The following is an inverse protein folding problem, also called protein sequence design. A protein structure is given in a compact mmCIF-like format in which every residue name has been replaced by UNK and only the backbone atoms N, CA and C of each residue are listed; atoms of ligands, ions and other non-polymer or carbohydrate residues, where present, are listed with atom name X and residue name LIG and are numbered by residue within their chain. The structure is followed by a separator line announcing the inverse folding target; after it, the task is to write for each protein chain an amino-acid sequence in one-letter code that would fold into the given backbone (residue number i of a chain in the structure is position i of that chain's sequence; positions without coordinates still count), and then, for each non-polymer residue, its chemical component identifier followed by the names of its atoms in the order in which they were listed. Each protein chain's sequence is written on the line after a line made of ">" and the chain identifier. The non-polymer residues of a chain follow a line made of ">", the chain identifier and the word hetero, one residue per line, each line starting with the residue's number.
data_IF_493809134110
#
_entry.id   IF_493809134110
#
_cell.length_a   1.000
_cell.length_b   1.000
_cell.length_c   1.000
_cell.angle_alpha   90.00
_cell.angle_beta   90.00
_cell.angle_gamma   90.00
#
_symmetry.space_group_name_H-M   'P 1'
#
loop_
_entity.id
_entity.type
_entity.pdbx_description
1 polymer ?
#
# COMPACT_ATOMS: atom_id res chain seq x y z
N UNK A 1 -11.94 9.30 -19.35
CA UNK A 1 -12.32 8.71 -18.71
C UNK A 1 -11.78 8.31 -17.65
N UNK A 2 -12.26 7.66 -16.32
CA UNK A 2 -11.65 7.04 -15.39
C UNK A 2 -11.62 5.48 -15.51
N UNK A 3 -10.91 5.04 -15.15
CA UNK A 3 -10.63 3.43 -15.28
C UNK A 3 -9.66 3.11 -14.35
N UNK A 4 -10.12 1.73 -13.26
CA UNK A 4 -9.48 1.05 -12.95
C UNK A 4 -8.77 -0.17 -13.75
N UNK A 5 -7.45 -0.62 -13.88
CA UNK A 5 -6.90 -1.42 -14.59
C UNK A 5 -6.71 -2.33 -13.17
N UNK A 6 -6.81 -3.58 -13.28
CA UNK A 6 -6.62 -4.55 -12.33
C UNK A 6 -6.20 -5.84 -12.69
N UNK A 7 -5.21 -6.23 -12.31
CA UNK A 7 -4.22 -7.58 -12.75
C UNK A 7 -4.57 -8.33 -11.42
N UNK A 8 -4.90 -9.50 -11.45
CA UNK A 8 -4.81 -10.85 -10.66
C UNK A 8 -3.32 -11.48 -10.61
N UNK A 9 -2.66 -11.00 -10.16
CA UNK A 9 -1.40 -11.81 -10.13
C UNK A 9 -0.84 -13.49 -9.62
N UNK A 10 -0.08 -14.39 -9.53
CA UNK A 10 0.80 -14.99 -8.12
C UNK A 10 1.07 -14.55 -7.45
N UNK A 11 0.52 -14.44 -5.67
CA UNK A 11 1.01 -14.01 -4.64
C UNK A 11 0.36 -12.79 -4.23
N UNK A 12 0.34 -11.96 -5.28
CA UNK A 12 -0.77 -10.84 -5.32
C UNK A 12 -1.52 -9.92 -6.03
N UNK A 13 -2.63 -9.12 -6.00
CA UNK A 13 -3.50 -8.13 -6.80
C UNK A 13 -2.55 -7.25 -6.88
N UNK A 14 -2.74 -6.40 -8.21
CA UNK A 14 -2.67 -5.06 -8.49
C UNK A 14 -3.71 -4.37 -9.25
N UNK A 15 -3.93 -3.26 -8.88
CA UNK A 15 -4.55 -2.06 -9.11
C UNK A 15 -3.98 -0.84 -9.26
N UNK A 16 -4.57 -0.54 -10.70
CA UNK A 16 -4.56 1.62 -10.77
C UNK A 16 -5.37 1.98 -11.53
N UNK A 17 -5.35 3.04 -11.00
CA UNK A 17 -6.72 3.94 -11.41
C UNK A 17 -6.01 4.50 -12.45
N UNK A 18 -6.37 4.98 -13.45
CA UNK A 18 -6.09 5.77 -14.84
C UNK A 18 -7.35 6.92 -15.23
N UNK A 19 -6.80 8.35 -14.91
CA UNK A 19 -7.23 9.58 -15.00
C UNK A 19 -6.65 10.15 -16.35
N UNK A 20 -7.57 10.14 -17.47
CA UNK A 20 -7.01 10.91 -18.17
C UNK A 20 -5.66 10.46 -19.10
N UNK A 21 -5.15 9.11 -19.14
CA UNK A 21 -4.09 8.55 -19.41
C UNK A 21 -3.23 8.94 -17.84
N UNK A 22 -3.28 9.05 -16.95
CA UNK A 22 -2.34 9.63 -15.79
C UNK A 22 -3.01 8.32 -14.75
N UNK A 23 -1.34 7.60 -14.47
CA UNK A 23 -2.13 6.55 -12.64
C UNK A 23 -1.92 7.70 -12.14
N UNK A 24 -3.20 7.51 -11.03
CA UNK A 24 -3.30 8.97 -10.01
C UNK A 24 -3.31 8.27 -8.68
N UNK A 25 -4.04 6.78 -8.78
CA UNK A 25 -3.96 5.76 -7.52
C UNK A 25 -3.47 4.15 -7.39
N UNK A 26 -2.83 3.74 -6.76
CA UNK A 26 -2.12 2.64 -7.01
C UNK A 26 -2.31 1.78 -5.84
N UNK A 27 -3.00 0.44 -5.89
CA UNK A 27 -3.22 -0.61 -4.90
C UNK A 27 -2.66 -2.27 -5.27
N UNK A 28 -2.06 -2.01 -3.90
CA UNK A 28 -1.43 -3.95 -4.12
C UNK A 28 -1.96 -4.57 -2.83
N UNK A 29 -2.17 -5.60 -2.97
CA UNK A 29 -2.95 -6.36 -2.05
C UNK A 29 -2.18 -7.58 -2.36
N UNK A 30 -1.24 -8.37 -1.08
CA UNK A 30 -1.06 -9.51 -1.08
C UNK A 30 -1.59 -10.50 -0.78
N UNK A 31 -1.51 -11.73 -0.96
CA UNK A 31 -2.15 -13.03 -0.92
C UNK A 31 -1.44 -13.19 0.57
N UNK A 32 -2.42 -13.75 1.70
CA UNK A 32 -2.07 -14.08 2.86
C UNK A 32 -3.29 -14.73 3.92
N UNK A 33 -3.09 -14.67 5.16
CA UNK A 33 -4.28 -15.01 6.16
C UNK A 33 -4.07 -13.89 6.94
N UNK A 34 -3.84 -12.47 7.03
CA UNK A 34 -4.08 -11.75 7.25
C UNK A 34 -5.45 -11.05 7.23
N UNK A 35 -5.88 -10.48 8.22
CA UNK A 35 -7.20 -9.96 8.30
C UNK A 35 -7.32 -8.45 7.69
N UNK A 36 -8.23 -8.29 6.86
CA UNK A 36 -8.80 -7.64 6.11
C UNK A 36 -9.93 -6.19 6.58
N UNK A 37 -9.23 -4.64 6.25
CA UNK A 37 -10.21 -3.81 6.84
C UNK A 37 -11.56 -4.15 6.17
N UNK A 38 -12.40 -4.74 7.69
CA UNK A 38 -14.09 -4.57 7.03
C UNK A 38 -14.34 -6.24 7.23
N UNK A 39 -13.53 -7.00 7.62
CA UNK A 39 -13.77 -8.33 7.87
C UNK A 39 -14.65 -8.13 9.29
N UNK A 40 -15.56 -9.07 9.39
CA UNK A 40 -15.98 -9.60 10.55
C UNK A 40 -15.21 -11.21 11.44
N UNK A 41 -14.21 -11.13 12.39
CA UNK A 41 -13.46 -11.79 12.46
C UNK A 41 -13.64 -12.60 13.86
N UNK A 42 -13.95 -14.08 14.03
CA UNK A 42 -13.86 -14.62 15.40
C UNK A 42 -12.56 -14.75 15.91
N UNK A 43 -12.83 -14.36 17.39
CA UNK A 43 -11.94 -14.38 18.08
C UNK A 43 -11.46 -14.78 19.77
N UNK A 44 -11.25 -14.37 20.47
CA UNK A 44 -11.04 -14.48 22.04
C UNK A 44 -10.28 -13.52 23.04
N UNK A 45 -10.97 -13.01 23.47
CA UNK A 45 -10.24 -11.61 24.13
C UNK A 45 -9.11 -12.69 24.95
N UNK A 46 -8.33 -12.57 25.22
CA UNK A 46 -6.94 -13.00 25.45
C UNK A 46 -6.17 -11.90 26.59
N UNK A 47 -6.37 -10.75 26.88
CA UNK A 47 -5.48 -9.74 27.51
C UNK A 47 -6.48 -8.45 27.28
N UNK A 48 -6.99 -7.90 28.97
CA UNK A 48 -7.21 -6.36 28.92
C UNK A 48 -6.16 -5.44 29.20
N UNK A 49 -5.68 -4.54 28.72
CA UNK A 49 -4.65 -3.64 27.97
C UNK A 49 -5.55 -2.86 29.23
N UNK A 50 -6.25 -1.65 29.34
CA UNK A 50 -7.04 -0.93 29.75
C UNK A 50 -8.87 -1.10 30.27
N UNK A 51 -8.98 -1.14 31.33
CA UNK A 51 -10.27 -1.87 32.10
C UNK A 51 -11.01 -1.14 30.92
N UNK A 52 -12.23 -1.64 30.45
CA UNK A 52 -13.67 -0.75 29.63
C UNK A 52 -13.35 -0.63 28.34
N UNK A 53 -11.91 -0.33 27.75
CA UNK A 53 -11.32 0.39 27.04
C UNK A 53 -10.24 -0.85 25.53
N UNK A 54 -9.72 -1.29 26.54
CA UNK A 54 -8.85 -1.44 25.64
C UNK A 54 -7.95 -2.87 25.69
N UNK A 55 -8.50 -3.87 24.79
CA UNK A 55 -8.04 -5.44 25.07
C UNK A 55 -7.48 -5.51 23.91
N UNK A 56 -6.83 -7.15 24.04
CA UNK A 56 -5.83 -8.24 23.16
C UNK A 56 -7.14 -9.30 22.31
N UNK A 57 -7.48 -9.42 21.42
CA UNK A 57 -8.07 -10.33 21.08
C UNK A 57 -7.36 -10.90 19.89
N UNK A 58 -7.19 -12.55 20.05
CA UNK A 58 -6.55 -13.32 19.70
C UNK A 58 -7.72 -14.20 18.51
N UNK A 59 -7.50 -13.77 17.15
CA UNK A 59 -8.55 -14.50 15.89
C UNK A 59 -7.97 -15.98 16.54
N UNK A 60 -9.15 -16.46 15.54
CA UNK A 60 -8.58 -17.95 15.03
C UNK A 60 -7.61 -18.77 14.57
N UNK A 61 -7.38 -17.36 13.29
CA UNK A 61 -5.98 -17.30 12.72
C UNK A 61 -4.85 -17.16 13.11
N UNK A 62 -5.25 -16.99 14.40
CA UNK A 62 -3.93 -16.46 15.40
C UNK A 62 -3.17 -15.20 15.48
N UNK A 63 -3.42 -14.16 14.45
CA UNK A 63 -3.45 -13.13 14.76
C UNK A 63 -4.27 -12.09 15.66
N UNK A 64 -3.25 -11.13 16.36
CA UNK A 64 -3.37 -10.63 17.26
C UNK A 64 -4.22 -9.01 17.05
N UNK A 65 -5.18 -8.47 17.62
CA UNK A 65 -6.52 -7.79 17.09
C UNK A 65 -6.06 -7.01 18.00
N UNK A 66 -6.15 -5.64 18.69
CA UNK A 66 -6.45 -4.27 19.34
C UNK A 66 -8.10 -4.12 19.39
N UNK A 67 -9.04 -4.34 20.39
CA UNK A 67 -10.34 -4.57 20.43
C UNK A 67 -10.41 -3.03 21.29
N UNK A 68 -10.94 -2.00 20.70
CA UNK A 68 -11.33 -0.25 21.59
C UNK A 68 -12.61 0.18 20.49
N UNK A 69 -13.80 0.23 21.49
CA UNK A 69 -13.73 -0.30 22.98
C UNK A 69 -14.06 -1.26 23.45
N UNK A 70 -13.40 -2.23 24.38
CA UNK A 70 -14.25 -3.01 24.62
C UNK A 70 -15.28 -2.91 25.50
N UNK A 71 -16.65 -3.58 24.97
CA UNK A 71 -17.71 -3.65 25.84
C UNK A 71 -17.47 -4.27 27.63
N UNK A 72 -18.28 -3.52 28.37
CA UNK A 72 -18.46 -3.55 29.46
C UNK A 72 -18.53 -4.96 30.57
N UNK A 73 -19.05 -5.88 29.66
CA UNK A 73 -19.31 -7.33 29.91
C UNK A 73 -18.49 -8.44 29.11
N UNK A 74 -17.64 -7.94 28.54
CA UNK A 74 -16.41 -8.39 28.18
C UNK A 74 -15.26 -9.21 29.01
N UNK A 75 -15.13 -10.31 29.45
CA UNK A 75 -14.21 -10.97 30.51
C UNK A 75 -12.76 -11.80 29.25
N UNK A 76 -11.79 -11.45 30.27
CA UNK A 76 -10.79 -12.41 29.66
C UNK A 76 -11.45 -13.51 29.01
N UNK A 77 -10.71 -14.41 28.42
CA UNK A 77 -11.16 -16.04 28.02
C UNK A 77 -12.72 -16.12 27.32
N UNK A 78 -13.22 -14.81 27.01
CA UNK A 78 -14.53 -14.93 26.19
C UNK A 78 -14.23 -15.15 25.13
N UNK A 79 -15.05 -15.84 23.91
CA UNK A 79 -15.54 -15.73 22.99
C UNK A 79 -16.18 -14.00 22.21
N UNK A 80 -15.57 -13.71 21.27
CA UNK A 80 -16.06 -12.52 20.40
C UNK A 80 -15.94 -11.97 19.10
N UNK A 81 -16.71 -11.28 18.66
CA UNK A 81 -16.69 -11.22 17.01
C UNK A 81 -16.08 -9.53 17.18
N UNK A 82 -15.02 -9.68 16.35
CA UNK A 82 -14.27 -8.56 15.69
C UNK A 82 -14.80 -7.93 14.80
N UNK A 83 -15.15 -7.01 14.22
CA UNK A 83 -14.89 -6.05 12.88
C UNK A 83 -13.96 -5.28 12.95
N UNK A 84 -13.22 -5.75 11.81
CA UNK A 84 -12.00 -4.85 11.43
C UNK A 84 -11.91 -3.60 11.40
N UNK A 85 -11.34 -2.75 11.66
CA UNK A 85 -11.39 -1.35 11.28
C UNK A 85 -10.06 -0.51 10.19
N UNK A 86 -8.70 -1.48 11.17
CA UNK A 86 -7.53 -0.87 10.36
C UNK A 86 -6.78 -2.33 10.18
N UNK A 87 -6.35 -3.01 8.86
CA UNK A 87 -5.03 -3.86 9.24
C UNK A 87 -4.17 -3.75 9.76
N UNK A 88 -3.18 -4.95 10.36
CA UNK A 88 -1.85 -4.79 10.45
C UNK A 88 -1.04 -3.83 9.72
N UNK A 89 0.05 -3.34 10.53
CA UNK A 89 0.95 -2.50 9.78
C UNK A 89 2.04 -2.50 10.29
N UNK A 90 2.85 -2.97 9.72
CA UNK A 90 4.33 -3.52 10.12
C UNK A 90 5.47 -2.09 10.21
N UNK A 91 5.23 -2.34 11.60
CA UNK A 91 6.67 -0.88 11.71
C UNK A 91 7.88 -1.00 12.08
N UNK A 92 9.29 -0.62 12.12
CA UNK A 92 10.36 -1.32 12.61
C UNK A 92 10.24 -1.09 14.62
N UNK A 93 10.68 -2.37 14.99
CA UNK A 93 10.61 -2.00 16.39
C UNK A 93 9.32 -2.82 17.31
N UNK A 94 8.20 -2.29 17.23
CA UNK A 94 6.82 -2.30 17.41
C UNK A 94 5.50 -2.37 16.65
N UNK A 95 5.12 -2.98 15.93
CA UNK A 95 4.17 -3.36 14.78
C UNK A 95 2.93 -2.95 15.35
N UNK A 96 1.93 -2.26 14.76
CA UNK A 96 0.93 -2.16 14.92
C UNK A 96 0.02 -2.65 14.88
N UNK A 97 -0.75 -3.85 15.60
CA UNK A 97 -1.50 -4.70 15.48
C UNK A 97 -2.77 -4.34 14.74
N UNK A 98 -3.40 -5.28 14.14
CA UNK A 98 -4.65 -4.94 13.79
C UNK A 98 -5.93 -4.01 14.49
N UNK A 99 -6.64 -3.42 14.50
CA UNK A 99 -7.33 -2.48 15.26
C UNK A 99 -8.99 -2.98 14.72
N UNK A 100 -9.99 -3.14 16.03
CA UNK A 100 -11.20 -3.65 15.75
C UNK A 100 -12.20 -3.45 16.76
N UNK A 101 -13.34 -3.29 16.67
CA UNK A 101 -14.22 -2.82 17.28
C UNK A 101 -15.42 -3.82 17.21
N UNK A 102 -16.54 -3.60 17.98
CA UNK A 102 -17.63 -4.95 18.28
C UNK A 102 -18.70 -4.44 16.97
N UNK A 103 -18.76 -5.36 16.45
CA UNK A 103 -19.37 -5.51 15.19
C UNK A 103 -21.39 -5.22 15.32
N UNK A 104 -21.38 -4.70 14.04
CA UNK A 104 -23.28 -4.43 14.35
C UNK A 104 -23.67 -5.59 14.90
N UNK A 105 -25.15 -5.26 15.67
CA UNK A 105 -25.86 -6.46 16.16
C UNK A 105 -26.38 -7.16 14.77
N UNK A 106 -26.73 -8.87 14.75
CA UNK A 106 -26.88 -9.64 13.59
C UNK A 106 -25.40 -9.90 12.80
N UNK A 107 -24.61 -9.25 13.21
CA UNK A 107 -23.13 -9.79 11.76
C UNK A 107 -22.96 -11.08 12.10
N UNK A 108 -22.72 -11.60 11.06
CA UNK A 108 -22.19 -13.26 11.06
C UNK A 108 -20.63 -12.56 9.87
N UNK A 109 -19.76 -13.88 10.85
CA UNK A 109 -18.39 -13.53 10.10
C UNK A 109 -18.30 -13.70 8.99
N UNK A 110 -17.26 -12.52 8.32
CA UNK A 110 -16.93 -13.07 6.95
C UNK A 110 -15.50 -11.80 6.75
N UNK A 111 -14.58 -12.51 5.67
CA UNK A 111 -13.45 -12.17 4.96
C UNK A 111 -12.97 -10.57 4.68
N UNK A 112 -14.36 -9.65 4.92
CA UNK A 112 -13.48 -8.46 4.43
C UNK A 112 -14.03 -8.16 2.73
N UNK A 113 -14.19 -7.09 2.42
CA UNK A 113 -13.52 -6.77 0.67
C UNK A 113 -12.68 -7.20 0.30
N UNK A 114 -12.30 -8.27 -0.64
CA UNK A 114 -10.82 -8.36 -1.66
C UNK A 114 -10.62 -7.02 -2.16
N UNK A 115 -9.61 -6.51 -2.66
CA UNK A 115 -9.31 -5.28 -3.37
C UNK A 115 -9.97 -5.30 -4.66
N UNK A 116 -10.18 -6.22 -5.54
CA UNK A 116 -11.15 -6.21 -6.52
C UNK A 116 -12.54 -5.70 -6.13
N UNK A 117 -13.14 -6.30 -4.80
CA UNK A 117 -14.63 -5.96 -4.48
C UNK A 117 -14.34 -4.53 -4.03
N UNK A 118 -13.50 -3.88 -3.40
CA UNK A 118 -12.86 -2.24 -2.82
C UNK A 118 -13.35 -1.72 -4.57
N UNK A 119 -12.32 -1.75 -5.12
CA UNK A 119 -12.35 -0.87 -6.99
C UNK A 119 -13.94 -1.26 -7.41
N UNK A 120 -14.28 -2.31 -7.86
CA UNK A 120 -15.29 -2.20 -7.85
C UNK A 120 -16.98 -1.44 -7.08
N UNK A 121 -16.53 -1.64 -6.00
CA UNK A 121 -17.31 -0.66 -5.09
C UNK A 121 -17.60 1.25 -5.09
N UNK A 122 -16.75 1.65 -5.98
CA UNK A 122 -16.65 2.99 -6.55
C UNK A 122 -17.13 3.34 -7.83
N UNK A 123 -17.78 2.14 -8.11
CA UNK A 123 -18.77 2.57 -9.60
C UNK A 123 -18.03 3.52 -10.68
N UNK A 124 -16.47 2.93 -10.63
CA UNK A 124 -15.83 3.35 -11.53
C UNK A 124 -15.24 2.12 -12.28
N UNK A 125 -15.48 2.30 -14.12
CA UNK A 125 -15.41 0.99 -14.57
C UNK A 125 -13.99 0.36 -14.36
N UNK A 126 -13.72 -1.15 -14.18
CA UNK A 126 -12.47 -2.15 -14.23
C UNK A 126 -12.32 -2.94 -15.08
N UNK A 127 -11.00 -2.79 -15.55
CA UNK A 127 -10.64 -3.58 -16.94
C UNK A 127 -9.61 -4.47 -16.44
N UNK A 128 -10.00 -5.73 -16.65
CA UNK A 128 -8.93 -7.06 -16.15
C UNK A 128 -8.07 -6.58 -17.37
N UNK A 129 -6.48 -6.88 -16.60
CA UNK A 129 -4.86 -6.83 -17.34
C UNK A 129 -4.32 -8.16 -17.01
N UNK A 130 -5.20 -9.50 -17.96
CA UNK A 130 -4.89 -10.70 -17.80
C UNK A 130 -3.21 -10.62 -18.45
N UNK A 131 -2.32 -11.81 -17.83
CA UNK A 131 -1.42 -12.02 -17.52
C UNK A 131 -0.38 -12.34 -19.31
N UNK A 132 -0.94 -12.97 -20.30
CA UNK A 132 -0.81 -12.72 -21.50
C UNK A 132 -1.16 -12.07 -22.31
N UNK A 133 -1.56 -10.66 -22.00
CA UNK A 133 -1.60 -9.76 -22.67
C UNK A 133 -0.52 -8.49 -22.15
N UNK A 134 -0.25 -7.45 -22.99
CA UNK A 134 0.26 -6.62 -22.69
C UNK A 134 0.55 -5.90 -21.40
N UNK A 135 1.67 -5.77 -20.92
CA UNK A 135 1.62 -4.99 -19.45
C UNK A 135 1.05 -3.20 -19.24
N UNK A 136 -0.34 -3.62 -19.40
CA UNK A 136 -1.17 -2.42 -19.24
C UNK A 136 -0.58 -1.47 -17.86
N UNK A 137 -0.55 -2.01 -16.76
CA UNK A 137 -0.06 -1.02 -15.60
C UNK A 137 1.10 -0.78 -16.00
N UNK A 138 2.28 -1.07 -16.96
CA UNK A 138 3.77 -0.67 -17.20
C UNK A 138 3.29 0.54 -17.88
N UNK A 139 2.52 0.44 -19.08
CA UNK A 139 2.40 1.36 -20.13
C UNK A 139 1.70 2.98 -19.39
N UNK A 140 1.61 3.10 -18.41
CA UNK A 140 0.76 3.87 -17.04
C UNK A 140 2.09 4.24 -16.14
N UNK A 141 3.31 3.66 -16.01
CA UNK A 141 4.52 3.74 -14.97
C UNK A 141 3.97 3.47 -14.07
N UNK A 142 3.85 1.95 -13.89
CA UNK A 142 4.06 1.22 -12.69
C UNK A 142 5.19 1.17 -12.00
N UNK A 143 6.07 0.76 -12.81
CA UNK A 143 7.85 0.43 -12.26
C UNK A 143 8.11 1.65 -12.05
N UNK A 144 8.04 2.98 -12.88
CA UNK A 144 8.46 4.16 -12.27
C UNK A 144 8.09 3.98 -10.60
N UNK A 145 6.55 4.46 -10.50
CA UNK A 145 5.90 4.68 -8.88
C UNK A 145 6.50 3.31 -7.84
N UNK A 146 6.45 2.55 -8.47
CA UNK A 146 7.35 1.35 -7.11
C UNK A 146 8.72 1.98 -6.83
N UNK A 147 9.41 2.52 -7.57
CA UNK A 147 10.80 2.77 -8.06
C UNK A 147 10.84 3.90 -6.60
N UNK A 148 9.55 4.50 -6.67
CA UNK A 148 9.56 6.02 -6.40
C UNK A 148 8.80 5.82 -4.69
N UNK A 149 7.92 4.66 -4.42
CA UNK A 149 7.87 4.66 -3.21
C UNK A 149 8.92 3.55 -2.65
N UNK A 150 9.70 2.92 -3.39
CA UNK A 150 11.07 1.89 -2.54
C UNK A 150 11.71 2.92 -2.42
N UNK A 151 12.06 3.85 -3.34
CA UNK A 151 13.51 5.05 -2.72
C UNK A 151 12.85 6.12 -1.98
N UNK A 152 11.77 6.79 -1.71
CA UNK A 152 11.00 7.85 -1.65
C UNK A 152 11.47 8.94 -2.20
N UNK A 153 11.64 8.84 -3.38
CA UNK A 153 12.32 10.00 -4.18
C UNK A 153 10.84 10.30 -5.36
N UNK A 154 10.55 11.73 -5.20
CA UNK A 154 9.52 11.60 -6.21
C UNK A 154 9.38 12.89 -6.46
N UNK A 155 9.62 13.14 -8.44
CA UNK A 155 9.74 14.28 -8.84
C UNK A 155 10.78 14.81 -10.05
N UNK A 156 11.43 16.03 -9.86
CA UNK A 156 12.20 16.43 -10.67
C UNK A 156 13.43 17.69 -10.27
N UNK A 157 14.42 18.21 -10.79
CA UNK A 157 15.06 19.44 -10.00
C UNK A 157 14.11 20.29 -10.08
N UNK A 158 13.41 20.54 -10.62
CA UNK A 158 12.38 21.92 -10.32
C UNK A 158 11.04 21.89 -9.29
N UNK A 159 11.28 20.62 -9.11
CA UNK A 159 10.51 20.19 -7.14
C UNK A 159 10.71 18.95 -7.16
N UNK A 160 11.16 18.55 -6.14
CA UNK A 160 11.36 16.98 -5.87
C UNK A 160 10.76 16.63 -4.73
N UNK A 161 10.18 15.84 -4.40
CA UNK A 161 10.20 15.22 -2.52
C UNK A 161 11.10 14.54 -2.13
N UNK A 162 11.07 14.25 -0.75
CA UNK A 162 11.87 13.37 -0.31
C UNK A 162 10.71 12.97 1.04
N UNK A 163 11.21 11.16 1.07
CA UNK A 163 9.31 10.87 1.82
C UNK A 163 9.80 10.19 2.50
N UNK A 164 9.83 10.26 4.03
CA UNK A 164 10.06 9.24 5.03
C UNK A 164 8.84 8.46 6.17
N UNK A 165 9.39 7.52 6.15
CA UNK A 165 8.39 6.67 7.11
C UNK A 165 8.88 6.83 8.62
N UNK A 166 8.38 7.39 9.24
CA UNK A 166 8.48 7.68 10.76
C UNK A 166 7.67 6.77 11.53
N UNK A 167 8.29 6.63 12.82
CA UNK A 167 6.50 5.91 13.93
C UNK A 167 5.46 7.02 14.05
N UNK A 168 5.89 8.17 14.06
CA UNK A 168 4.89 9.12 14.36
C UNK A 168 3.93 9.24 13.24
N UNK A 169 4.14 9.86 12.30
CA UNK A 169 3.54 10.59 10.87
C UNK A 169 4.45 10.18 9.79
N UNK A 170 4.11 10.43 8.49
CA UNK A 170 4.94 10.33 7.57
C UNK A 170 5.51 11.82 7.20
N UNK A 171 6.66 12.07 6.82
CA UNK A 171 7.22 13.59 6.56
C UNK A 171 7.10 13.69 5.01
N UNK A 172 6.97 14.86 4.40
CA UNK A 172 7.22 15.21 2.92
C UNK A 172 8.42 16.59 3.42
N UNK A 173 9.52 16.52 2.77
CA UNK A 173 10.45 17.47 2.82
C UNK A 173 10.51 17.89 1.27
N UNK A 174 10.15 18.84 0.91
CA UNK A 174 10.04 19.92 -0.58
C UNK A 174 11.03 20.81 -0.88
N UNK A 175 11.46 20.25 -1.99
CA UNK A 175 12.94 20.59 -2.64
C UNK A 175 13.08 20.95 -3.87
N UNK A 176 13.85 22.09 -4.45
CA UNK A 176 13.95 22.55 -5.97
C UNK A 176 14.56 23.69 -5.99
N UNK A 177 14.60 23.51 -7.51
CA UNK A 177 15.39 25.44 -8.10
C UNK A 177 14.60 26.53 -8.21
N UNK A 178 12.85 26.51 -7.84
CA UNK A 178 12.38 27.16 -7.99
C UNK A 178 12.74 28.44 -6.72
N UNK A 179 11.96 29.37 -6.79
CA UNK A 179 11.51 30.49 -5.70
C UNK A 179 10.85 30.34 -4.96
N UNK A 180 10.74 30.14 -3.64
CA UNK A 180 9.96 29.79 -2.40
C UNK A 180 8.70 30.00 -3.29
N UNK A 181 7.51 31.25 -3.57
CA UNK A 181 6.54 31.47 -3.87
C UNK A 181 5.96 30.86 -5.34
N UNK A 182 6.93 30.04 -6.32
CA UNK A 182 6.76 28.95 -7.25
C UNK A 182 6.42 27.37 -6.56
N UNK A 183 8.08 27.44 -5.82
CA UNK A 183 8.30 25.74 -5.28
C UNK A 183 6.90 25.53 -4.34
N UNK A 184 6.35 26.17 -2.95
CA UNK A 184 5.54 26.20 -2.33
C UNK A 184 3.99 25.38 -2.83
N UNK A 185 3.52 26.31 -3.76
CA UNK A 185 2.27 25.43 -4.47
C UNK A 185 2.78 24.39 -5.19
N UNK A 186 3.79 24.60 -6.17
CA UNK A 186 4.46 23.25 -7.15
C UNK A 186 4.77 21.96 -6.18
N UNK A 187 5.58 21.92 -5.27
CA UNK A 187 5.88 21.53 -3.84
C UNK A 187 4.60 20.63 -3.38
N UNK A 188 3.32 21.39 -2.86
CA UNK A 188 2.01 20.75 -2.45
C UNK A 188 1.60 20.21 -3.68
N UNK A 189 1.60 20.57 -4.67
CA UNK A 189 0.88 19.49 -5.34
C UNK A 189 0.97 18.11 -5.66
N UNK A 190 2.32 18.31 -5.98
CA UNK A 190 3.40 17.01 -6.12
C UNK A 190 3.12 16.32 -5.16
N UNK A 191 3.03 16.57 -4.02
CA UNK A 191 3.10 16.16 -2.57
C UNK A 191 1.57 15.26 -2.29
N UNK A 192 0.15 16.27 -2.94
CA UNK A 192 -0.66 15.43 -2.93
C UNK A 192 -0.98 14.33 -4.14
N UNK A 193 -0.16 14.72 -5.07
CA UNK A 193 -0.32 13.69 -6.26
C UNK A 193 0.67 12.37 -5.40
N UNK A 194 1.18 12.61 -5.03
CA UNK A 194 2.39 11.46 -4.20
C UNK A 194 0.99 10.82 -3.46
N UNK A 195 0.82 11.59 -2.60
CA UNK A 195 -0.36 10.71 -1.36
C UNK A 195 -1.28 10.32 -1.75
N UNK A 196 -2.03 10.50 -2.95
CA UNK A 196 -3.09 10.19 -3.89
C UNK A 196 -2.84 8.39 -4.40
N UNK A 197 -1.34 8.62 -4.92
CA UNK A 197 -0.71 7.75 -5.88
C UNK A 197 -0.41 6.45 -5.02
N UNK A 198 0.72 6.82 -3.96
CA UNK A 198 0.69 5.85 -3.06
C UNK A 198 -0.14 4.71 -1.88
N UNK A 199 -1.19 5.87 -1.73
CA UNK A 199 -2.31 5.52 -0.99
C UNK A 199 -1.90 5.84 0.73
N UNK A 200 -0.75 6.93 0.90
CA UNK A 200 -0.45 7.37 2.09
C UNK A 200 -1.55 7.58 3.13
N UNK A 201 -1.59 7.51 3.91
CA UNK A 201 -2.64 7.30 5.28
C UNK A 201 -1.61 7.72 6.53
N UNK A 202 -2.85 8.48 7.49
CA UNK A 202 -2.57 8.83 8.91
C UNK A 202 -1.95 10.04 8.80
N UNK A 203 -1.19 10.39 9.90
CA UNK A 203 -0.48 11.87 10.23
C UNK A 203 0.37 11.83 8.71
N UNK A 204 0.36 13.00 8.56
CA UNK A 204 1.20 13.33 7.17
C UNK A 204 1.89 15.03 7.32
N UNK A 205 3.19 15.24 7.20
CA UNK A 205 3.68 16.22 7.68
C UNK A 205 4.42 16.60 5.77
N UNK A 206 4.16 17.77 5.71
CA UNK A 206 4.84 18.48 4.25
C UNK A 206 5.45 19.40 4.88
N UNK A 207 6.59 19.49 4.58
CA UNK A 207 7.76 20.71 5.08
C UNK A 207 8.07 21.23 3.78
N UNK A 208 7.38 22.89 3.52
CA UNK A 208 7.35 23.59 2.36
C UNK A 208 8.38 24.65 2.66
N UNK A 209 8.97 25.18 1.54
CA UNK A 209 9.68 26.18 1.56
C UNK A 209 9.10 27.54 2.11
N UNK A 210 9.58 27.92 3.49
CA UNK A 210 9.20 29.34 4.12
C UNK A 210 8.71 30.48 2.40
N UNK A 211 7.37 30.73 3.14
CA UNK A 211 7.08 31.79 2.12
C UNK A 211 6.56 32.86 2.36
N UNK A 212 6.91 34.14 1.64
CA UNK A 212 6.96 35.46 2.09
C UNK A 212 5.14 35.78 3.44
N UNK A 213 4.36 35.67 2.64
CA UNK A 213 3.22 36.27 3.00
C UNK A 213 1.86 34.92 2.76
N UNK A 214 0.67 35.53 3.72
CA UNK A 214 -0.11 34.77 3.60
C UNK A 214 -0.82 34.44 2.68
N UNK A 215 -0.99 34.90 1.27
CA UNK A 215 -1.53 34.58 0.29
C UNK A 215 -0.75 33.29 -0.54
N UNK A 216 1.01 33.69 -0.44
CA UNK A 216 1.47 32.43 -1.29
C UNK A 216 0.93 30.69 -0.58
N UNK A 217 1.06 30.91 0.82
CA UNK A 217 0.71 29.81 1.66
C UNK A 217 -0.25 29.61 1.64
N UNK A 218 -1.58 30.35 1.06
CA UNK A 218 -2.86 29.70 1.05
C UNK A 218 -2.84 29.34 -0.69
N UNK A 219 -2.46 29.82 -1.44
CA UNK A 219 -2.10 29.34 -2.88
C UNK A 219 -1.48 27.77 -2.63
N UNK A 220 -0.54 27.44 -2.15
CA UNK A 220 -0.21 26.13 -1.88
C UNK A 220 -0.76 25.04 -0.92
N UNK A 221 -1.75 25.46 0.23
CA UNK A 221 -3.01 25.01 0.48
C UNK A 221 -3.95 24.63 -0.34
N UNK A 222 -4.45 25.51 -0.91
CA UNK A 222 -5.22 25.46 -2.18
C UNK A 222 -4.89 24.09 -3.19
N UNK A 223 -3.74 24.14 -3.60
CA UNK A 223 -3.35 22.71 -4.37
C UNK A 223 -3.16 21.46 -3.88
N UNK A 224 -3.46 21.32 -2.76
CA UNK A 224 -3.81 19.99 -1.87
C UNK A 224 -5.13 19.59 -1.75
N UNK A 225 -6.03 20.96 -1.54
CA UNK A 225 -7.29 20.39 -1.58
C UNK A 225 -7.95 20.30 -3.26
N UNK A 226 -7.21 21.06 -4.37
CA UNK A 226 -7.18 20.42 -5.87
C UNK A 226 -7.16 18.71 -6.52
N UNK A 227 -5.70 18.58 -5.70
CA UNK A 227 -5.42 17.52 -6.34
C UNK A 227 -5.41 16.16 -4.96
N UNK A 228 -5.89 16.10 -4.04
CA UNK A 228 -5.92 15.31 -3.14
C UNK A 228 -7.28 14.79 -2.77
N UNK A 229 -8.21 13.85 -3.29
CA UNK A 229 -9.11 13.30 -3.10
C UNK A 229 -9.61 13.49 -1.54
N UNK A 230 -10.90 13.86 -0.72
CA UNK A 230 -11.66 13.50 0.30
C UNK A 230 -12.20 12.12 0.32
N UNK A 231 -11.64 11.78 1.78
CA UNK A 231 -11.66 12.64 2.90
C UNK A 231 -10.40 12.71 3.44
N UNK A 232 -10.06 14.47 4.09
CA UNK A 232 -9.13 14.30 4.60
C UNK A 232 -9.05 15.46 5.37
N UNK A 233 -8.50 15.64 6.58
CA UNK A 233 -8.26 16.99 7.25
C UNK A 233 -6.79 18.01 7.20
N UNK A 234 -6.58 18.92 6.57
CA UNK A 234 -5.20 19.54 6.85
C UNK A 234 -5.22 20.65 7.35
N UNK A 235 -4.22 20.80 8.40
CA UNK A 235 -3.75 22.24 9.20
C UNK A 235 -3.41 23.90 7.48
N UNK A 236 -3.84 25.08 8.35
CA UNK A 236 -2.78 25.78 7.32
C UNK A 236 -1.49 25.51 7.46
N UNK A 237 -0.79 26.50 6.23
CA UNK A 237 0.48 26.15 6.65
C UNK A 237 0.66 27.30 7.22
N UNK A 238 1.81 27.22 8.36
CA UNK A 238 2.11 27.81 9.26
C UNK A 238 2.81 28.95 8.68
N UNK A 239 4.12 29.67 9.27
CA UNK A 239 4.90 30.57 9.23
C UNK A 239 6.40 29.88 8.72
N UNK A 240 6.36 28.85 9.32
CA UNK A 240 7.88 28.19 8.65
C UNK A 240 7.85 27.26 7.86
N UNK A 241 6.22 27.58 6.93
CA UNK A 241 5.92 26.05 5.82
C UNK A 241 5.31 24.94 5.54
N UNK A 242 5.21 25.09 7.21
CA UNK A 242 4.96 23.28 7.36
C UNK A 242 3.28 23.24 7.57
N UNK A 243 3.21 22.44 6.92
CA UNK A 243 1.42 21.50 6.74
C UNK A 243 1.24 20.21 7.49
N UNK A 244 0.24 19.83 8.48
CA UNK A 244 -0.10 18.71 8.50
C UNK A 244 -1.51 18.32 7.81
N UNK A 245 -1.58 17.39 7.38
CA UNK A 245 -2.68 16.40 6.80
C UNK A 245 -3.42 14.84 7.59
N UNK A 246 -4.19 14.85 8.24
CA UNK A 246 -4.71 13.54 8.55
C UNK A 246 -5.76 12.69 7.71
N UNK A 247 -5.40 12.02 7.57
CA UNK A 247 -6.19 10.37 6.56
C UNK A 247 -6.61 9.68 7.49
N UNK A 248 -7.54 9.24 7.20
CA UNK A 248 -7.99 7.55 7.75
C UNK A 248 -6.96 6.26 7.39
N UNK A 249 -6.06 5.51 8.15
CA UNK A 249 -5.36 4.66 7.98
C UNK A 249 -6.09 3.18 8.38
N UNK A 250 -6.71 2.64 7.33
CA UNK A 250 -7.23 1.37 7.02
C UNK A 250 -5.84 0.45 7.43
N UNK A 251 -5.19 0.40 6.07
CA UNK A 251 -4.16 -0.67 5.81
C UNK A 251 -2.79 0.02 5.04
N UNK A 252 -1.80 -0.41 5.37
CA UNK A 252 -0.10 -0.54 4.70
C UNK A 252 -0.25 0.37 3.62
N UNK A 253 0.41 1.59 2.80
CA UNK A 253 0.55 2.39 2.17
C UNK A 253 1.54 1.45 1.20
N UNK A 254 1.57 2.28 0.15
CA UNK A 254 2.89 1.36 -1.03
C UNK A 254 4.12 1.23 -0.34
N UNK A 255 4.13 2.30 0.12
CA UNK A 255 5.87 2.53 0.60
C UNK A 255 6.12 1.31 1.92
N UNK A 256 5.06 1.33 2.97
CA UNK A 256 5.20 0.74 3.92
C UNK A 256 5.25 -1.12 3.35
N UNK A 257 4.28 -1.49 2.70
CA UNK A 257 4.14 -2.62 1.81
C UNK A 257 5.42 -3.20 1.14
N UNK A 258 6.02 -2.01 0.29
CA UNK A 258 6.95 -2.38 -0.38
C UNK A 258 8.10 -2.71 0.31
N UNK A 259 8.81 -1.69 1.19
CA UNK A 259 10.01 -1.81 2.13
C UNK A 259 9.69 -2.97 3.13
N UNK A 260 8.45 -3.53 3.71
CA UNK A 260 8.19 -4.21 4.66
C UNK A 260 9.27 -5.64 4.62
N UNK A 261 9.20 -6.27 3.41
CA UNK A 261 9.77 -7.40 2.66
C UNK A 261 10.05 -6.77 1.46
N UNK A 262 11.85 -6.76 1.13
CA UNK A 262 12.04 -6.05 -0.04
C UNK A 262 12.33 -7.41 -1.08
N UNK A 263 12.67 -8.90 -0.47
CA UNK A 263 12.52 -10.19 -1.03
C UNK A 263 11.54 -9.99 -1.95
N UNK A 264 10.10 -9.99 -0.94
CA UNK A 264 8.53 -10.55 -1.45
C UNK A 264 8.46 -9.79 -2.51
N UNK A 265 8.93 -8.12 -2.45
CA UNK A 265 8.17 -7.45 -3.22
C UNK A 265 9.35 -7.21 -5.12
N UNK A 266 10.38 -8.12 -4.81
CA UNK A 266 11.34 -8.46 -5.75
C UNK A 266 10.63 -9.42 -6.41
N UNK A 267 10.26 -10.53 -5.60
CA UNK A 267 9.86 -11.73 -5.84
C UNK A 267 8.27 -11.56 -6.89
N UNK A 268 7.34 -10.65 -6.23
CA UNK A 268 6.38 -10.80 -7.06
C UNK A 268 6.71 -9.80 -8.24
N UNK A 269 7.32 -8.88 -8.78
CA UNK A 269 7.82 -8.16 -9.92
C UNK A 269 8.18 -8.72 -10.42
N UNK A 270 9.35 -9.88 -9.89
CA UNK A 270 10.08 -11.09 -11.09
C UNK A 270 8.85 -12.07 -11.36
N UNK A 271 7.70 -12.54 -10.62
CA UNK A 271 7.17 -13.32 -10.87
C UNK A 271 5.93 -12.86 -12.62
N UNK A 272 5.69 -11.34 -12.11
CA UNK A 272 4.76 -11.04 -13.16
C UNK A 272 5.93 -10.58 -14.15
N UNK A 273 7.28 -10.70 -14.40
CA UNK A 273 8.37 -10.51 -15.85
C UNK A 273 8.21 -11.99 -16.26
N UNK A 274 8.02 -13.09 -15.26
CA UNK A 274 7.65 -14.81 -16.28
C UNK A 274 6.66 -14.74 -16.48
N UNK A 275 5.39 -14.17 -15.95
CA UNK A 275 4.27 -15.01 -16.41
C UNK A 275 4.15 -14.43 -18.09
N UNK A 276 4.62 -13.01 -18.30
CA UNK A 276 4.95 -12.32 -19.97
C UNK A 276 6.09 -12.94 -20.52
N UNK A 277 6.80 -13.00 -20.44
CA UNK A 277 8.30 -13.83 -20.80
C UNK A 277 8.18 -14.73 -22.37
N UNK A 278 8.57 -14.05 -23.19
CA UNK A 278 8.03 -14.23 -24.77
C UNK A 278 6.80 -14.75 -25.09
N UNK A 279 6.58 -15.94 -25.90
CA UNK A 279 4.96 -16.88 -25.91
C UNK A 279 4.43 -17.30 -25.40
N UNK A 280 5.01 -17.62 -23.80
CA UNK A 280 5.18 -18.57 -22.85
C UNK A 280 6.06 -19.81 -23.07
N UNK A 281 5.65 -20.89 -22.77
CA UNK A 281 6.13 -22.47 -22.52
C UNK A 281 7.17 -22.58 -21.40
N UNK A 282 7.70 -23.41 -21.59
CA UNK A 282 9.31 -23.77 -20.47
C UNK A 282 9.87 -22.34 -20.36
N UNK A 283 10.47 -22.19 -19.01
CA UNK A 283 10.78 -20.69 -18.23
C UNK A 283 12.07 -20.88 -17.42
N UNK A 284 13.71 -20.74 -17.31
CA UNK A 284 14.32 -20.21 -16.13
C UNK A 284 14.19 -18.83 -15.71
N UNK A 285 13.67 -19.33 -14.41
CA UNK A 285 13.81 -17.84 -13.35
C UNK A 285 14.92 -18.07 -12.54
N UNK A 286 16.06 -16.74 -13.27
CA UNK A 286 17.77 -16.50 -12.04
C UNK A 286 17.37 -15.64 -11.85
N UNK A 287 17.70 -15.48 -10.55
CA UNK A 287 17.45 -14.84 -9.12
C UNK A 287 18.93 -14.60 -7.92
N UNK A 288 18.62 -13.20 -7.42
CA UNK A 288 19.26 -13.18 -6.06
C UNK A 288 19.14 -14.94 -4.98
N UNK A 289 19.94 -15.23 -4.37
CA UNK A 289 19.46 -16.55 -3.64
C UNK A 289 18.00 -16.54 -2.85
N UNK A 290 18.37 -15.52 -2.25
CA UNK A 290 16.90 -15.31 -1.23
C UNK A 290 15.38 -15.25 -2.13
N UNK A 291 15.53 -15.01 -3.31
CA UNK A 291 14.42 -14.89 -3.92
C UNK A 291 14.01 -16.11 -4.04
N UNK A 292 14.54 -17.00 -4.49
CA UNK A 292 14.68 -18.33 -5.05
C UNK A 292 14.66 -19.07 -3.93
N UNK A 293 15.07 -19.19 -2.76
CA UNK A 293 14.62 -19.55 -1.39
C UNK A 293 13.41 -19.37 -1.30
N UNK A 294 12.47 -17.80 -1.19
CA UNK A 294 11.46 -17.91 -0.96
C UNK A 294 10.70 -18.52 -2.50
N UNK A 295 10.51 -18.64 -3.62
CA UNK A 295 10.00 -19.54 -4.12
C UNK A 295 10.27 -20.85 -4.15
N UNK A 296 11.09 -21.39 -3.78
CA UNK A 296 10.99 -22.66 -3.26
C UNK A 296 10.14 -22.96 -1.97
N UNK A 297 10.00 -22.24 -0.99
CA UNK A 297 8.98 -22.42 0.22
C UNK A 297 7.32 -21.90 -0.55
N UNK A 298 7.42 -21.36 -1.29
CA UNK A 298 6.38 -21.11 -2.62
C UNK A 298 5.85 -22.45 -3.75
N UNK A 299 6.31 -23.15 -3.31
CA UNK A 299 5.92 -24.22 -4.38
C UNK A 299 4.42 -23.90 -5.39
N UNK A 300 3.31 -23.82 -4.58
CA UNK A 300 2.07 -23.73 -5.34
C UNK A 300 2.21 -22.12 -6.73
N UNK A 301 3.17 -21.19 -6.30
CA UNK A 301 2.97 -19.82 -7.10
C UNK A 301 4.07 -20.24 -8.56
N UNK A 302 5.44 -21.52 -8.30
CA UNK A 302 5.77 -21.88 -9.36
C UNK A 302 4.84 -22.94 -9.79
N UNK A 303 3.74 -23.86 -9.32
CA UNK A 303 3.04 -24.50 -10.59
C UNK A 303 2.12 -23.55 -11.02
N UNK A 304 1.38 -22.36 -10.22
CA UNK A 304 0.75 -21.74 -10.75
C UNK A 304 1.33 -21.20 -12.27
N UNK A 305 3.04 -20.77 -11.80
CA UNK A 305 3.21 -20.26 -13.36
C UNK A 305 3.48 -20.84 -14.74
N UNK A 306 3.81 -22.01 -14.00
CA UNK A 306 4.65 -23.18 -14.94
C UNK A 306 2.80 -23.29 -15.25
N UNK A 307 1.55 -23.72 -14.78
CA UNK A 307 0.59 -23.29 -15.52
C UNK A 307 0.08 -22.38 -16.41
N UNK A 308 -0.06 -21.01 -16.24
CA UNK A 308 -0.12 -19.72 -16.64
C UNK A 308 0.48 -19.72 -18.12
N UNK A 309 1.80 -20.67 -18.13
CA UNK A 309 3.01 -20.34 -19.46
C UNK A 309 2.46 -21.49 -20.06
N UNK A 310 1.99 -22.39 -19.54
CA UNK A 310 2.28 -23.80 -20.45
C UNK A 310 3.24 -24.49 -20.73
N UNK A 311 4.02 -24.77 -19.60
CA UNK A 311 5.67 -25.44 -19.68
C UNK A 311 6.89 -25.16 -18.33
N UNK A 312 7.28 -25.93 -18.32
CA UNK A 312 8.12 -25.93 -16.80
C UNK A 312 8.57 -25.01 -16.40
N UNK A 313 8.98 -24.66 -15.16
CA UNK A 313 9.56 -23.59 -14.85
C UNK A 313 10.64 -24.07 -14.02
N UNK A 314 11.54 -23.42 -14.24
CA UNK A 314 13.40 -23.62 -13.57
C UNK A 314 13.82 -22.75 -12.91
N UNK A 315 14.25 -22.95 -11.37
CA UNK A 315 14.63 -22.30 -10.93
C UNK A 315 16.01 -22.22 -10.44
N UNK A 316 16.63 -20.86 -10.89
CA UNK A 316 18.52 -20.98 -10.88
C UNK A 316 18.53 -19.58 -10.05
N UNK A 317 19.97 -19.92 -8.73
CA UNK A 317 19.94 -19.02 -7.89
C UNK A 317 21.44 -18.23 -8.64
N UNK A 318 21.75 -17.35 -8.22
CA UNK A 318 22.65 -16.57 -8.80
C UNK A 318 23.25 -15.45 -7.83
N UNK A 319 24.19 -15.41 -6.63
CA UNK A 319 24.84 -14.93 -5.90
C UNK A 319 25.46 -13.73 -6.31
N UNK A 320 25.61 -13.30 -7.72
CA UNK A 320 25.88 -11.92 -8.40
C UNK A 320 24.84 -11.28 -8.35
N UNK A 321 23.59 -11.13 -8.49
CA UNK A 321 22.61 -10.45 -9.08
C UNK A 321 21.81 -10.05 -7.26
N UNK A 322 21.47 -8.52 -7.42
CA UNK A 322 21.13 -7.99 -6.76
C UNK A 322 19.53 -8.06 -6.85
N UNK A 323 18.45 -8.04 -5.71
CA UNK A 323 17.45 -8.26 -5.43
C UNK A 323 16.36 -7.89 -7.02
N UNK A 324 16.60 -6.59 -7.47
CA UNK A 324 15.88 -5.85 -8.89
C UNK A 324 16.62 -6.85 -9.70
N UNK A 325 17.84 -7.62 -9.96
CA UNK A 325 18.69 -7.91 -11.14
C UNK A 325 18.16 -9.48 -11.75
N UNK A 326 17.23 -10.05 -11.06
CA UNK A 326 16.56 -11.34 -11.40
C UNK A 326 15.74 -10.91 -12.84
N UNK A 327 15.91 -12.28 -13.57
CA UNK A 327 15.48 -12.52 -14.92
C UNK A 327 14.96 -13.65 -14.94
N UNK A 328 13.99 -13.54 -16.91
CA UNK A 328 13.99 -14.96 -17.34
C UNK A 328 14.48 -15.07 -18.60
N UNK A 329 14.52 -16.35 -18.97
CA UNK A 329 15.10 -16.80 -19.99
C UNK A 329 14.03 -17.78 -20.44
#
# INVERSE_FOLDING_TARGET
>A
MAEWLYEEGIGEARAALIEKGKLVEALIERDGDAVRTGAVAQGRLVATIIPKKRGIVRLTSGEEVLLEPIPPRLAEGANVLVEIIREAIAEEGRPKRAKGRMPQPGSKPHAGPSLLQRIRATGTPVIPCPAHEEDRLEAHGWSELMEEAISGEVGAEDAALRLYLTPAMLLIDVDGSLPPAQLGPKGAKLAAQAVRRMGMSGSIGIDLPTMNNKDERMVAAAQIDKYLPLPFERTAVNGFGFLQIIRRRERANLMELLREDPVLTATMALLRRAERHGQGGAATVTAAPAIIDLLHKRADWIELLAKRRGGAVTLKADAALSLAGGHVA
#
